data_IF_751205217982
#
_entry.id   IF_751205217982
#
_cell.length_a   1.000
_cell.length_b   1.000
_cell.length_c   1.000
_cell.angle_alpha   90.00
_cell.angle_beta   90.00
_cell.angle_gamma   90.00
#
_symmetry.space_group_name_H-M   'P 1'
#
loop_
_entity.id
_entity.type
_entity.pdbx_description
1 polymer ?
#
# COMPACT_ATOMS: atom_id res chain seq x y z
N UNK A 1 7.07 4.13 21.90
CA UNK A 1 6.04 3.22 20.36
C UNK A 1 5.19 1.72 21.37
N UNK A 2 4.10 1.75 20.63
CA UNK A 2 2.53 1.01 20.88
C UNK A 2 3.02 0.23 19.64
N UNK A 3 3.84 -1.60 20.42
CA UNK A 3 3.51 -2.58 19.41
C UNK A 3 2.43 -3.38 19.56
N UNK A 4 2.03 -3.74 18.63
CA UNK A 4 0.50 -4.11 18.36
C UNK A 4 0.48 -5.56 17.28
N UNK A 5 -0.11 -6.45 17.96
CA UNK A 5 -0.53 -7.61 16.93
C UNK A 5 -1.17 -7.20 15.65
N UNK A 6 -0.08 -6.72 14.54
CA UNK A 6 -0.77 -6.70 13.37
C UNK A 6 -1.60 -7.06 12.38
N UNK A 7 -1.91 -8.54 12.88
CA UNK A 7 -2.61 -9.86 11.91
C UNK A 7 -3.80 -9.42 12.46
N UNK A 8 -3.92 -8.78 13.75
CA UNK A 8 -5.33 -8.47 14.06
C UNK A 8 -6.61 -7.76 14.11
N UNK A 9 -7.57 -7.65 13.79
CA UNK A 9 -8.85 -7.06 13.75
C UNK A 9 -8.78 -5.33 14.66
N UNK A 10 -8.19 -4.11 13.70
CA UNK A 10 -7.82 -2.71 13.80
C UNK A 10 -8.43 -2.27 15.09
N UNK A 11 -9.95 -2.60 15.53
CA UNK A 11 -10.98 -2.17 15.95
C UNK A 11 -10.11 -2.50 17.54
N UNK A 12 -9.94 -4.11 17.55
CA UNK A 12 -8.81 -5.16 18.84
C UNK A 12 -7.79 -4.27 19.15
N UNK A 13 -7.12 -3.64 18.14
CA UNK A 13 -5.40 -3.24 18.05
C UNK A 13 -5.96 -1.58 18.63
N UNK A 14 -6.82 -0.57 18.00
CA UNK A 14 -7.29 0.60 18.46
C UNK A 14 -8.05 0.68 20.00
N UNK A 15 -8.76 0.01 20.49
CA UNK A 15 -9.95 0.06 21.45
C UNK A 15 -10.17 -0.98 22.55
N UNK A 16 -9.59 -2.11 22.52
CA UNK A 16 -9.56 -3.06 23.24
C UNK A 16 -9.79 -4.58 22.85
N UNK A 17 -9.44 -5.83 23.75
CA UNK A 17 -9.67 -6.86 23.14
C UNK A 17 -11.05 -7.36 24.24
N UNK A 18 -11.40 -8.82 24.32
CA UNK A 18 -11.79 -9.34 25.32
C UNK A 18 -10.83 -10.23 25.92
N UNK A 19 -9.84 -10.46 25.48
CA UNK A 19 -8.78 -11.33 26.02
C UNK A 19 -7.88 -10.52 26.86
N UNK A 20 -7.10 -11.48 27.86
CA UNK A 20 -6.13 -10.56 29.00
C UNK A 20 -4.71 -10.76 28.32
N UNK A 21 -3.98 -9.73 28.67
CA UNK A 21 -2.88 -9.38 27.98
C UNK A 21 -2.11 -9.08 26.91
N UNK A 22 -2.71 -8.36 26.37
CA UNK A 22 -2.25 -7.49 25.27
C UNK A 22 -2.97 -6.02 25.16
N UNK A 23 -2.44 -5.04 25.33
CA UNK A 23 -2.91 -3.62 25.78
C UNK A 23 -3.33 -2.96 24.17
N UNK A 24 -4.23 -2.39 23.91
CA UNK A 24 -4.74 -1.69 23.02
C UNK A 24 -3.85 -0.42 23.09
N UNK A 25 -4.05 0.18 21.74
CA UNK A 25 -3.72 1.53 21.63
C UNK A 25 -4.23 2.60 22.55
N UNK A 26 -5.74 2.19 22.93
CA UNK A 26 -6.20 3.14 23.99
C UNK A 26 -5.54 2.86 25.75
N UNK A 27 -5.05 1.84 25.77
CA UNK A 27 -4.54 1.36 26.60
C UNK A 27 -3.28 2.03 26.88
N UNK A 28 -2.34 2.08 25.75
CA UNK A 28 -1.09 2.38 25.92
C UNK A 28 -1.25 4.18 26.14
N UNK A 29 -2.58 4.69 25.08
CA UNK A 29 -2.52 6.41 25.67
C UNK A 29 -3.10 6.56 26.89
N UNK A 30 -3.26 5.27 27.58
CA UNK A 30 -3.95 5.86 29.04
C UNK A 30 -2.69 5.94 29.87
N UNK A 31 -1.85 4.66 29.47
CA UNK A 31 -0.52 4.67 30.46
C UNK A 31 0.53 5.87 30.40
N UNK A 32 0.66 6.30 28.83
CA UNK A 32 1.56 7.94 28.38
C UNK A 32 1.17 8.39 29.33
N UNK A 33 0.12 8.82 29.66
CA UNK A 33 -0.64 10.12 30.35
C UNK A 33 -0.22 10.02 31.69
N UNK A 34 -0.79 8.65 31.86
CA UNK A 34 -0.89 8.31 33.58
C UNK A 34 1.11 8.58 33.92
N UNK A 35 1.99 7.83 33.30
CA UNK A 35 3.38 8.24 33.23
C UNK A 35 4.10 9.71 33.09
N UNK A 36 3.36 10.46 32.22
CA UNK A 36 4.16 11.79 32.16
C UNK A 36 3.06 12.65 32.69
N UNK A 37 1.96 12.29 33.48
CA UNK A 37 1.46 13.97 33.83
C UNK A 37 0.12 14.62 32.92
N UNK A 38 0.84 14.36 31.43
CA UNK A 38 0.58 15.07 30.33
C UNK A 38 -1.47 14.79 30.33
N UNK A 39 -2.31 15.84 29.43
CA UNK A 39 -3.56 15.27 29.67
C UNK A 39 -3.71 15.22 28.48
N UNK A 40 -2.93 14.92 27.32
CA UNK A 40 -3.02 14.73 26.28
C UNK A 40 -1.79 14.11 25.80
N UNK A 41 -2.03 13.09 24.34
CA UNK A 41 -0.51 12.95 23.59
C UNK A 41 -0.46 13.22 22.14
N UNK A 42 0.56 13.29 21.99
CA UNK A 42 0.91 13.30 20.33
C UNK A 42 1.42 11.89 19.91
N UNK A 43 0.68 11.78 18.93
CA UNK A 43 0.60 10.32 17.97
C UNK A 43 1.19 10.38 16.52
N UNK A 44 2.25 9.85 16.48
CA UNK A 44 2.86 9.49 15.12
C UNK A 44 2.75 8.28 14.55
N UNK A 45 2.27 8.21 13.82
CA UNK A 45 1.84 6.37 13.20
C UNK A 45 2.07 6.46 11.61
N UNK A 46 2.42 5.08 11.07
CA UNK A 46 2.75 4.90 9.81
C UNK A 46 2.42 3.27 9.32
N UNK A 47 1.31 3.30 8.10
CA UNK A 47 0.78 2.34 7.42
C UNK A 47 -0.28 2.18 8.09
N UNK A 48 -0.53 1.13 8.35
CA UNK A 48 -1.84 0.40 9.31
C UNK A 48 -1.95 0.86 10.85
N UNK A 49 -0.93 1.68 10.87
CA UNK A 49 -1.02 1.94 12.23
C UNK A 49 -2.08 3.87 12.48
N UNK A 50 -1.93 3.94 11.10
CA UNK A 50 -2.74 5.39 10.85
C UNK A 50 -4.14 4.80 11.22
N UNK A 51 -4.66 4.14 10.63
CA UNK A 51 -6.20 3.19 10.61
C UNK A 51 -6.47 2.96 11.66
N UNK A 52 -5.37 2.66 12.96
CA UNK A 52 -5.80 2.12 14.10
C UNK A 52 -5.71 3.41 14.92
N UNK A 53 -4.82 5.02 14.54
CA UNK A 53 -5.14 5.79 15.24
C UNK A 53 -6.86 6.49 14.87
N UNK A 54 -6.76 6.91 13.61
CA UNK A 54 -8.84 7.05 13.28
C UNK A 54 -9.29 6.17 14.01
N UNK A 55 -9.22 4.87 14.27
CA UNK A 55 -10.18 4.04 14.74
C UNK A 55 -9.85 4.23 16.03
N UNK A 56 -9.53 4.70 17.28
CA UNK A 56 -9.17 5.08 17.99
C UNK A 56 -10.53 6.75 18.44
N UNK A 57 -9.63 7.45 17.26
CA UNK A 57 -10.04 8.90 17.49
C UNK A 57 -11.81 8.74 17.08
N UNK A 58 -11.51 7.86 16.63
CA UNK A 58 -13.75 7.82 16.08
C UNK A 58 -14.31 7.32 17.21
N UNK A 59 -13.84 6.62 18.06
CA UNK A 59 -14.42 5.88 19.59
C UNK A 59 -14.36 6.81 20.70
N UNK A 60 -13.08 7.38 21.23
CA UNK A 60 -13.12 8.08 22.04
C UNK A 60 -12.80 9.58 21.79
N UNK A 61 -13.17 10.44 20.51
CA UNK A 61 -12.73 11.68 20.67
C UNK A 61 -11.01 12.09 20.45
N UNK A 62 -10.48 13.38 20.85
CA UNK A 62 -9.61 14.22 20.57
C UNK A 62 -9.29 14.65 22.30
N UNK A 63 -10.09 14.32 23.25
CA UNK A 63 -9.69 14.34 24.71
C UNK A 63 -8.66 14.01 25.13
N UNK A 64 -7.46 12.95 24.68
CA UNK A 64 -6.80 12.46 25.08
C UNK A 64 -5.51 12.77 23.70
N UNK A 65 -6.15 13.11 22.52
CA UNK A 65 -5.22 13.61 21.71
C UNK A 65 -4.59 15.00 21.11
N UNK A 66 -3.60 15.17 21.10
CA UNK A 66 -3.31 16.72 20.77
C UNK A 66 -2.97 17.07 19.37
N UNK A 67 -2.04 15.92 18.95
CA UNK A 67 -1.67 15.71 17.44
C UNK A 67 -1.50 14.53 16.68
N UNK A 68 -2.11 14.45 15.72
CA UNK A 68 -1.89 13.07 14.71
C UNK A 68 -0.72 13.43 13.64
N UNK A 69 0.14 12.67 14.08
CA UNK A 69 0.83 13.11 12.05
C UNK A 69 1.03 11.19 11.81
N UNK A 70 0.04 11.42 10.67
CA UNK A 70 0.16 10.19 9.72
C UNK A 70 1.26 10.23 8.63
N UNK A 71 1.38 9.66 8.15
CA UNK A 71 2.95 8.75 6.94
C UNK A 71 2.05 7.84 6.39
N UNK A 72 1.72 7.70 4.65
CA UNK A 72 1.81 6.92 4.16
C UNK A 72 0.89 5.66 4.46
N UNK A 73 -0.53 6.14 5.09
CA UNK A 73 -1.60 5.63 5.74
C UNK A 73 -2.27 5.25 4.40
N UNK A 74 -3.23 3.24 4.22
CA UNK A 74 -3.75 3.39 2.82
C UNK A 74 -5.11 3.60 3.49
N UNK A 75 -5.71 5.04 3.63
CA UNK A 75 -7.37 5.12 4.17
C UNK A 75 -8.20 4.65 3.85
N UNK A 76 -8.09 4.18 2.11
CA UNK A 76 -9.21 3.78 1.32
C UNK A 76 -8.53 2.14 0.73
N UNK A 77 -7.39 1.76 1.51
CA UNK A 77 -6.95 0.34 1.16
C UNK A 77 -6.20 0.66 0.65
N UNK A 78 -5.81 -0.74 -0.46
CA UNK A 78 -4.53 -0.76 -1.02
C UNK A 78 -4.57 -2.08 -2.20
N UNK A 79 -4.59 -1.84 -3.64
CA UNK A 79 -4.99 -3.11 -4.53
C UNK A 79 -3.85 -4.47 -4.31
N UNK A 80 -2.67 -3.53 -4.12
CA UNK A 80 -1.64 -4.82 -3.13
C UNK A 80 -2.08 -6.00 -2.39
N UNK A 81 -3.08 -5.65 -1.68
CA UNK A 81 -3.76 -6.66 -0.71
C UNK A 81 -4.57 -7.60 -1.38
N UNK A 82 -4.60 -7.13 -2.32
CA UNK A 82 -5.38 -8.35 -3.62
C UNK A 82 -4.10 -9.31 -4.23
N UNK A 83 -2.94 -8.77 -4.15
CA UNK A 83 -1.82 -9.28 -4.74
C UNK A 83 -1.37 -9.97 -3.39
N UNK A 84 -1.08 -10.11 -2.72
CA UNK A 84 -1.12 -10.44 -1.35
C UNK A 84 -1.66 -11.95 -0.83
N UNK A 85 -3.57 -12.36 -1.15
CA UNK A 85 -4.36 -12.96 -0.83
C UNK A 85 -4.17 -13.64 -2.09
N UNK A 86 -4.17 -13.22 -3.45
CA UNK A 86 -4.37 -13.91 -4.87
C UNK A 86 -2.70 -15.22 -5.16
N UNK A 87 -1.83 -14.16 -4.84
CA UNK A 87 -0.50 -14.86 -5.61
C UNK A 87 0.92 -14.49 -5.02
N UNK A 88 0.34 -14.24 -3.68
CA UNK A 88 1.33 -13.83 -2.37
C UNK A 88 1.98 -12.74 -2.67
N UNK A 89 3.06 -12.22 -1.66
CA UNK A 89 4.08 -10.78 -1.52
C UNK A 89 4.68 -10.74 0.05
N UNK A 90 5.75 -10.60 0.01
CA UNK A 90 6.53 -9.91 1.09
C UNK A 90 5.58 -9.07 2.11
N UNK A 91 4.74 -8.57 1.76
CA UNK A 91 4.41 -7.35 2.88
C UNK A 91 5.56 -6.18 3.02
N UNK A 92 6.08 -6.27 2.11
CA UNK A 92 7.80 -4.90 2.36
C UNK A 92 8.41 -5.24 3.53
N UNK A 93 8.13 -6.40 4.09
CA UNK A 93 8.99 -7.01 5.22
C UNK A 93 10.31 -7.71 4.79
N UNK A 94 11.70 -6.61 3.97
CA UNK A 94 12.53 -7.07 4.35
C UNK A 94 13.50 -6.62 5.39
N UNK A 95 14.03 -8.01 6.43
CA UNK A 95 15.25 -7.38 7.32
C UNK A 95 16.63 -8.47 7.09
N UNK A 96 17.66 -7.68 6.96
CA UNK A 96 18.67 -8.12 6.89
C UNK A 96 18.89 -8.45 5.32
N UNK A 97 17.86 -7.89 4.36
CA UNK A 97 18.11 -8.69 2.72
C UNK A 97 16.85 -9.86 2.56
N UNK A 98 16.10 -10.26 4.09
CA UNK A 98 15.77 -11.75 4.01
C UNK A 98 14.01 -11.15 4.15
N UNK A 99 13.17 -10.96 2.73
CA UNK A 99 11.96 -10.98 2.49
C UNK A 99 11.33 -12.19 2.97
N UNK A 100 9.76 -11.88 3.98
CA UNK A 100 8.87 -13.17 4.27
C UNK A 100 8.47 -13.98 2.79
N UNK A 101 8.55 -15.16 3.02
CA UNK A 101 8.47 -16.05 1.82
C UNK A 101 7.10 -15.80 1.51
N UNK A 102 6.83 -15.05 0.18
CA UNK A 102 5.44 -15.03 -0.73
C UNK A 102 4.65 -16.29 -0.35
N UNK A 103 4.98 -17.34 -0.58
CA UNK A 103 3.76 -18.48 -0.95
C UNK A 103 3.39 -18.65 0.67
N UNK A 104 4.04 -18.36 1.86
CA UNK A 104 3.89 -18.62 3.06
C UNK A 104 2.75 -17.85 3.39
N UNK A 105 3.28 -16.57 3.25
CA UNK A 105 2.48 -15.17 3.25
C UNK A 105 1.08 -15.15 2.78
N UNK A 106 1.33 -15.71 1.34
CA UNK A 106 -0.45 -15.88 0.60
C UNK A 106 -1.27 -17.18 1.20
N UNK A 107 -0.66 -18.27 2.25
CA UNK A 107 -1.66 -19.18 2.60
C UNK A 107 -2.02 -19.02 4.47
N UNK A 108 -0.94 -17.94 5.36
CA UNK A 108 -1.43 -17.16 6.34
C UNK A 108 -1.95 -16.30 6.35
N UNK A 109 -1.77 -14.99 5.57
CA UNK A 109 -2.78 -14.24 5.16
C UNK A 109 -4.11 -14.25 5.22
N UNK A 110 -4.58 -15.54 4.59
CA UNK A 110 -6.04 -15.70 4.27
C UNK A 110 -6.64 -15.68 5.63
N UNK A 111 -6.18 -15.89 7.20
CA UNK A 111 -6.88 -15.13 8.12
C UNK A 111 -6.33 -14.36 9.03
N UNK A 112 -5.81 -13.22 8.39
CA UNK A 112 -5.32 -11.63 9.33
C UNK A 112 -6.35 -10.64 9.03
N UNK A 113 -7.41 -10.39 9.78
CA UNK A 113 -8.02 -9.39 9.69
C UNK A 113 -7.86 -7.85 9.27
N UNK A 114 -6.38 -7.70 9.72
CA UNK A 114 -6.12 -6.81 8.79
C UNK A 114 -5.20 -6.66 7.60
N UNK A 115 -5.20 -7.74 7.32
CA UNK A 115 -5.38 -7.81 5.57
C UNK A 115 -6.19 -7.71 4.75
N UNK A 116 -7.75 -7.92 5.11
CA UNK A 116 -8.44 -7.83 4.46
C UNK A 116 -9.31 -6.19 4.81
N UNK A 117 -9.19 -5.84 5.96
CA UNK A 117 -9.55 -4.36 6.41
C UNK A 117 -8.21 -3.73 5.78
N UNK A 118 -7.46 -3.99 4.99
CA UNK A 118 -6.63 -3.18 3.96
C UNK A 118 -6.75 -2.99 2.30
N UNK A 119 -7.96 -4.08 2.14
CA UNK A 119 -8.31 -3.86 0.65
C UNK A 119 -9.16 -2.87 0.29
N UNK A 120 -9.09 -2.48 -0.68
CA UNK A 120 -9.67 -1.12 -1.60
C UNK A 120 -11.38 -0.94 -0.88
N UNK A 121 -11.55 0.21 0.17
CA UNK A 121 -12.81 0.27 0.07
C UNK A 121 -13.75 0.76 -0.84
N UNK A 122 -14.50 1.31 -0.72
CA UNK A 122 -16.06 1.65 -1.63
C UNK A 122 -15.51 3.16 -1.95
N UNK A 123 -14.97 4.12 -1.02
CA UNK A 123 -14.28 5.51 -1.62
C UNK A 123 -13.19 5.37 -2.04
N UNK A 124 -12.52 4.34 -2.57
CA UNK A 124 -11.62 4.37 -3.11
C UNK A 124 -11.84 4.56 -4.65
N UNK A 125 -12.91 3.93 -4.85
CA UNK A 125 -13.61 3.56 -6.47
C UNK A 125 -13.91 5.33 -7.05
N UNK A 126 -13.50 5.62 -8.28
CA UNK A 126 -13.81 6.80 -9.14
C UNK A 126 -14.04 6.28 -10.13
N UNK A 127 -15.74 6.63 -10.47
CA UNK A 127 -15.91 6.00 -12.05
C UNK A 127 -15.66 7.25 -12.88
N UNK A 128 -15.44 8.51 -12.43
CA UNK A 128 -14.28 9.40 -13.05
C UNK A 128 -13.18 9.31 -13.58
N UNK A 129 -12.29 8.98 -12.93
CA UNK A 129 -10.56 8.51 -12.48
C UNK A 129 -10.38 7.30 -13.07
N UNK A 130 -9.93 7.05 -14.72
CA UNK A 130 -9.60 6.21 -14.77
C UNK A 130 -8.47 4.56 -14.10
N UNK A 131 -7.82 5.60 -13.44
CA UNK A 131 -6.67 4.84 -12.50
C UNK A 131 -7.25 4.17 -11.33
N UNK A 132 -8.82 4.75 -10.95
CA UNK A 132 -9.44 4.49 -9.28
C UNK A 132 -10.96 3.83 -10.12
N UNK A 133 -11.19 3.61 -11.10
CA UNK A 133 -12.88 3.30 -12.10
C UNK A 133 -13.39 1.64 -11.05
N UNK A 134 -11.86 1.26 -10.94
CA UNK A 134 -11.89 -0.37 -10.89
C UNK A 134 -10.45 -0.67 -10.09
N UNK A 135 -10.54 -1.78 -9.64
CA UNK A 135 -8.64 -1.89 -9.19
C UNK A 135 -9.10 -3.89 -9.79
N UNK A 136 -9.90 -4.42 -9.99
CA UNK A 136 -10.21 -5.99 -10.75
C UNK A 136 -10.52 -6.04 -12.13
N UNK A 137 -9.95 -6.55 -13.13
CA UNK A 137 -10.60 -6.90 -14.07
C UNK A 137 -10.73 -8.33 -14.96
N UNK A 138 -12.16 -9.16 -14.27
CA UNK A 138 -12.26 -10.52 -15.00
C UNK A 138 -12.72 -10.55 -16.15
N UNK A 139 -12.07 -10.77 -17.43
CA UNK A 139 -12.23 -11.12 -18.83
C UNK A 139 -12.64 -12.30 -19.33
N UNK A 140 -12.57 -13.16 -17.57
CA UNK A 140 -12.79 -14.65 -18.22
C UNK A 140 -13.36 -15.27 -17.06
N UNK A 141 -14.89 -14.44 -16.35
CA UNK A 141 -15.54 -14.88 -15.81
C UNK A 141 -14.44 -16.32 -14.25
N UNK A 142 -13.37 -16.07 -13.76
CA UNK A 142 -12.76 -17.06 -13.19
C UNK A 142 -13.56 -17.33 -12.00
N UNK A 143 -14.20 -16.63 -11.58
CA UNK A 143 -15.06 -17.06 -10.10
C UNK A 143 -16.67 -17.54 -10.44
N UNK A 144 -16.32 -17.78 -11.90
CA UNK A 144 -17.73 -18.73 -11.94
C UNK A 144 -19.29 -17.69 -11.79
N UNK A 145 -19.33 -16.73 -12.05
CA UNK A 145 -20.67 -16.11 -11.58
C UNK A 145 -21.26 -15.57 -12.51
N UNK A 146 -20.92 -15.54 -13.90
CA UNK A 146 -21.15 -14.79 -14.76
C UNK A 146 -21.32 -13.38 -15.30
N UNK A 147 -20.29 -12.95 -14.42
CA UNK A 147 -20.02 -11.24 -14.37
C UNK A 147 -18.83 -11.93 -14.92
N UNK A 148 -18.69 -10.40 -16.07
CA UNK A 148 -17.17 -10.63 -16.50
C UNK A 148 -17.14 -8.70 -16.73
N UNK A 149 -15.77 -8.62 -16.40
CA UNK A 149 -14.85 -7.05 -17.18
C UNK A 149 -14.73 -6.31 -16.18
N UNK A 150 -14.44 -4.53 -15.43
CA UNK A 150 -14.41 -4.30 -14.84
C UNK A 150 -14.83 -3.84 -13.70
N UNK A 151 -14.73 -5.01 -12.27
CA UNK A 151 -15.34 -5.16 -11.45
C UNK A 151 -15.59 -3.31 -10.63
N UNK A 152 -16.86 -3.33 -10.45
CA UNK A 152 -17.02 -2.23 -9.08
C UNK A 152 -16.84 -2.71 -8.04
N UNK A 153 -16.84 -2.36 -6.81
CA UNK A 153 -16.76 -2.54 -5.25
C UNK A 153 -17.83 -3.84 -5.39
N UNK A 154 -18.47 -3.94 -5.32
CA UNK A 154 -19.67 -5.11 -4.94
C UNK A 154 -19.12 -6.44 -5.39
N UNK A 155 -18.98 -6.21 -7.27
CA UNK A 155 -18.26 -7.34 -8.03
C UNK A 155 -17.36 -7.77 -7.29
N UNK A 156 -16.21 -6.87 -6.91
CA UNK A 156 -14.90 -7.35 -6.36
C UNK A 156 -14.85 -7.80 -5.07
N UNK A 157 -15.87 -7.26 -4.18
CA UNK A 157 -15.80 -8.77 -2.92
C UNK A 157 -16.74 -9.73 -3.31
N UNK A 158 -17.42 -9.89 -4.40
CA UNK A 158 -18.12 -10.94 -4.85
C UNK A 158 -16.88 -11.62 -5.48
N UNK A 159 -16.03 -11.71 -6.12
CA UNK A 159 -15.29 -12.12 -6.92
C UNK A 159 -13.77 -12.74 -5.69
N UNK A 160 -13.54 -12.31 -4.85
CA UNK A 160 -12.93 -12.20 -3.55
C UNK A 160 -13.35 -13.73 -2.59
N UNK A 161 -14.62 -13.56 -2.52
CA UNK A 161 -15.52 -14.65 -1.92
C UNK A 161 -15.44 -16.08 -2.90
N UNK A 162 -16.21 -15.87 -3.69
CA UNK A 162 -16.21 -16.98 -4.72
C UNK A 162 -15.01 -17.18 -5.09
N UNK A 163 -13.75 -16.61 -4.94
CA UNK A 163 -12.11 -17.22 -5.09
C UNK A 163 -12.19 -18.17 -3.96
N UNK A 164 -12.77 -17.96 -2.92
CA UNK A 164 -12.74 -18.92 -1.91
C UNK A 164 -11.77 -18.38 -0.65
N UNK A 165 -11.61 -17.00 -0.79
CA UNK A 165 -11.34 -16.22 0.34
C UNK A 165 -12.07 -15.82 1.36
N UNK A 166 -11.57 -15.45 2.62
CA UNK A 166 -12.18 -15.56 3.78
C UNK A 166 -13.25 -14.65 3.74
N UNK A 167 -14.69 -14.94 3.73
CA UNK A 167 -15.64 -14.33 3.50
C UNK A 167 -16.19 -13.53 4.89
N UNK A 168 -15.71 -14.03 6.14
CA UNK A 168 -16.45 -13.32 6.98
C UNK A 168 -15.77 -12.23 7.03
N UNK A 169 -14.40 -12.08 6.98
CA UNK A 169 -13.31 -11.46 7.01
C UNK A 169 -13.69 -10.12 6.03
N UNK A 170 -14.24 -10.18 5.02
CA UNK A 170 -14.67 -9.34 4.19
C UNK A 170 -15.53 -8.31 5.04
N UNK A 171 -16.65 -9.40 6.07
CA UNK A 171 -17.39 -8.50 6.57
C UNK A 171 -16.24 -6.82 7.46
N UNK A 172 -15.50 -7.60 7.43
CA UNK A 172 -14.51 -6.50 9.00
C UNK A 172 -14.14 -5.63 8.06
N UNK A 173 -13.89 -5.36 7.13
CA UNK A 173 -13.46 -4.35 5.99
C UNK A 173 -14.33 -3.51 5.49
N UNK A 174 -15.72 -4.18 5.26
CA UNK A 174 -16.68 -3.48 5.31
C UNK A 174 -17.40 -2.20 6.36
N UNK A 175 -17.20 -2.92 7.79
CA UNK A 175 -17.27 -2.33 8.91
C UNK A 175 -15.97 -1.49 9.19
N UNK A 176 -14.80 -1.44 9.12
CA UNK A 176 -14.18 -0.82 9.22
C UNK A 176 -13.91 0.71 8.32
N UNK A 177 -14.47 0.47 7.44
CA UNK A 177 -14.33 1.55 5.91
C UNK A 177 -15.76 2.63 6.29
N UNK A 178 -16.98 1.60 6.28
CA UNK A 178 -18.13 2.23 6.79
C UNK A 178 -18.03 3.73 8.00
N UNK A 179 -17.28 3.28 9.06
CA UNK A 179 -16.47 3.78 10.07
C UNK A 179 -15.95 5.03 9.87
N UNK A 180 -15.14 4.82 9.23
CA UNK A 180 -13.59 5.39 9.52
C UNK A 180 -13.03 6.52 7.60
N UNK A 181 -13.93 5.96 6.88
CA UNK A 181 -13.41 6.62 5.65
C UNK A 181 -13.73 8.34 5.28
N UNK A 182 -15.23 8.55 6.09
CA UNK A 182 -16.00 10.00 5.90
C UNK A 182 -14.89 10.00 7.38
N UNK A 183 -14.55 9.54 8.43
CA UNK A 183 -13.86 10.12 9.68
C UNK A 183 -12.64 10.96 9.65
N UNK A 184 -13.17 12.62 10.10
CA UNK A 184 -11.87 13.78 10.15
C UNK A 184 -11.77 13.46 11.76
N UNK A 185 -10.54 13.90 11.72
CA UNK A 185 -9.68 14.10 12.98
C UNK A 185 -10.07 15.45 13.96
N UNK A 186 -10.27 16.71 12.43
CA UNK A 186 -10.22 18.08 12.96
C UNK A 186 -11.62 18.57 13.60
N UNK A 187 -12.68 18.15 13.30
CA UNK A 187 -13.71 18.33 14.51
C UNK A 187 -13.61 18.39 15.97
N UNK A 188 -12.65 17.10 15.91
CA UNK A 188 -12.49 16.48 17.09
C UNK A 188 -11.12 17.42 18.11
N UNK A 189 -11.21 19.17 17.74
CA UNK A 189 -10.22 19.47 18.01
C UNK A 189 -8.80 19.02 17.99
N UNK A 190 -8.66 18.16 16.91
CA UNK A 190 -7.16 17.54 16.61
C UNK A 190 -5.88 18.16 15.47
N UNK A 191 -5.44 18.40 15.80
CA UNK A 191 -4.29 19.07 14.95
C UNK A 191 -3.75 18.26 14.08
N UNK A 192 -3.95 17.97 12.89
CA UNK A 192 -3.48 16.62 12.17
C UNK A 192 -2.42 16.94 10.87
N UNK A 193 -2.13 16.26 10.31
CA UNK A 193 -0.50 16.47 9.79
C UNK A 193 -0.49 14.78 8.70
N UNK A 194 -0.75 15.11 7.51
CA UNK A 194 -0.91 14.01 6.57
C UNK A 194 0.92 14.05 5.56
N UNK A 195 1.66 12.80 5.92
CA UNK A 195 2.50 13.17 4.70
C UNK A 195 2.29 11.57 3.82
N UNK A 196 2.27 11.87 2.93
CA UNK A 196 2.14 11.25 1.92
C UNK A 196 3.24 10.57 0.96
N UNK A 197 3.72 9.02 0.42
CA UNK A 197 4.73 9.34 -0.27
C UNK A 197 3.92 9.15 -1.71
N UNK A 198 4.73 9.75 -2.56
CA UNK A 198 4.30 9.52 -4.47
C UNK A 198 5.06 9.44 -5.55
N UNK A 199 4.86 9.51 -6.26
CA UNK A 199 5.74 9.33 -7.70
C UNK A 199 6.51 8.26 -7.63
N UNK A 200 6.23 6.80 -6.91
CA UNK A 200 6.73 5.59 -6.97
C UNK A 200 5.38 5.21 -7.67
N UNK A 201 5.85 3.77 -8.87
CA UNK A 201 5.14 2.84 -9.21
C UNK A 201 4.42 2.01 -8.00
N UNK A 202 2.82 2.26 -8.20
CA UNK A 202 2.23 1.39 -7.08
C UNK A 202 1.17 0.26 -7.63
N UNK A 203 1.00 -0.38 -7.76
CA UNK A 203 -0.16 -1.43 -8.05
C UNK A 203 -1.42 -0.70 -7.68
N UNK A 204 -2.13 -0.33 -8.71
CA UNK A 204 -3.82 0.45 -9.26
C UNK A 204 -4.13 -0.23 -9.39
N UNK A 205 -4.22 -1.41 -10.36
CA UNK A 205 -4.93 -2.64 -11.16
C UNK A 205 -4.40 -3.67 -11.44
N UNK A 206 -5.07 -4.96 -10.85
CA UNK A 206 -4.61 -5.87 -11.68
C UNK A 206 -6.06 -6.86 -12.84
N UNK A 207 -5.43 -7.53 -13.74
CA UNK A 207 -6.36 -7.46 -14.55
C UNK A 207 -5.59 -8.84 -15.18
N UNK A 208 -6.98 -9.84 -15.78
CA UNK A 208 -6.54 -11.24 -16.44
C UNK A 208 -6.26 -10.41 -17.87
N UNK A 209 -4.98 -10.84 -18.52
CA UNK A 209 -5.32 -10.69 -20.09
C UNK A 209 -5.72 -11.88 -20.77
N UNK A 210 -5.29 -12.85 -21.06
CA UNK A 210 -5.41 -13.96 -21.48
C UNK A 210 -5.69 -15.48 -20.91
N UNK A 211 -6.87 -16.32 -20.86
CA UNK A 211 -6.47 -17.72 -20.69
C UNK A 211 -6.04 -18.59 -21.55
N UNK A 212 -4.78 -19.22 -21.32
CA UNK A 212 -3.76 -20.01 -21.97
C UNK A 212 -4.75 -21.35 -22.50
N UNK A 213 -4.55 -22.15 -23.59
CA UNK A 213 -4.70 -23.31 -23.62
C UNK A 213 -4.19 -24.13 -22.66
N UNK A 214 -3.33 -23.79 -21.91
CA UNK A 214 -2.81 -25.00 -21.10
C UNK A 214 -3.50 -24.77 -20.10
N UNK A 215 -4.13 -24.12 -19.71
CA UNK A 215 -5.31 -23.58 -18.73
C UNK A 215 -4.58 -22.50 -17.49
N UNK A 216 -3.34 -21.89 -18.10
CA UNK A 216 -2.29 -20.97 -17.32
C UNK A 216 -3.28 -19.87 -17.55
N UNK A 217 -3.52 -18.50 -16.76
CA UNK A 217 -3.45 -17.45 -17.20
C UNK A 217 -2.43 -16.36 -16.90
N UNK A 218 -2.43 -15.26 -17.59
CA UNK A 218 -2.11 -14.59 -18.24
C UNK A 218 -2.12 -13.14 -17.66
N UNK A 219 -1.37 -12.59 -16.38
CA UNK A 219 -2.45 -11.43 -16.00
C UNK A 219 -1.59 -10.16 -16.34
N UNK A 220 -1.94 -9.20 -15.99
CA UNK A 220 -1.44 -7.44 -16.42
C UNK A 220 -1.78 -7.18 -14.77
N UNK A 221 -0.47 -6.33 -14.86
CA UNK A 221 -0.36 -4.78 -14.21
C UNK A 221 -0.95 -3.10 -14.32
N UNK A 222 -1.55 -2.60 -13.88
CA UNK A 222 -1.09 -1.20 -14.20
C UNK A 222 -0.48 -0.75 -13.12
N UNK A 223 0.73 0.03 -13.06
CA UNK A 223 1.06 0.99 -12.07
C UNK A 223 0.62 2.59 -11.90
N UNK A 224 0.00 2.97 -11.00
CA UNK A 224 -0.11 4.22 -10.61
C UNK A 224 0.54 4.82 -9.46
N UNK A 225 0.26 6.30 -9.13
CA UNK A 225 1.49 7.15 -8.25
C UNK A 225 1.33 6.78 -6.95
N UNK A 226 1.96 6.54 -6.39
CA UNK A 226 2.04 6.17 -4.93
C UNK A 226 3.46 5.88 -4.19
N UNK A 227 3.32 5.66 -2.86
CA UNK A 227 4.42 4.81 -2.23
C UNK A 227 5.22 3.30 -2.79
N UNK A 228 5.01 3.06 -3.72
CA UNK A 228 5.38 1.75 -3.88
C UNK A 228 3.72 0.37 -3.32
N UNK A 229 3.42 0.95 -2.02
CA UNK A 229 2.65 0.12 -1.74
C UNK A 229 1.29 0.50 -1.63
N UNK A 230 1.02 2.13 -1.07
CA UNK A 230 -0.52 2.74 -0.98
C UNK A 230 -0.57 4.03 -1.91
N UNK A 231 -1.54 3.53 -3.42
CA UNK A 231 -1.78 4.65 -4.13
C UNK A 231 -1.49 5.93 -3.10
N UNK A 232 -1.87 7.36 -4.33
CA UNK A 232 -1.98 8.03 -3.22
C UNK A 232 -3.09 9.16 -3.02
N UNK A 233 -4.20 8.44 -3.82
CA UNK A 233 -5.52 8.75 -3.50
C UNK A 233 -5.83 7.83 -2.24
N UNK A 234 -5.46 6.94 -2.27
CA UNK A 234 -5.61 6.56 -0.53
C UNK A 234 -4.85 7.17 0.38
N UNK A 235 -3.52 7.79 0.34
CA UNK A 235 -3.13 8.25 1.25
C UNK A 235 -3.76 9.96 1.75
N UNK A 236 -4.10 10.35 0.36
CA UNK A 236 -5.15 11.55 0.86
C UNK A 236 -6.32 11.46 1.38
N UNK A 237 -6.49 10.60 1.36
CA UNK A 237 -8.17 10.41 2.31
C UNK A 237 -8.40 11.32 3.41
N UNK A 238 -7.36 11.00 4.05
CA UNK A 238 -7.43 12.00 5.62
C UNK A 238 -7.14 13.38 5.53
N UNK A 239 -8.13 13.98 5.75
CA UNK A 239 -8.81 15.18 6.36
C UNK A 239 -8.15 15.45 7.36
N UNK A 240 -6.65 16.46 7.02
CA UNK A 240 -5.57 17.21 7.81
C UNK A 240 -5.47 18.65 7.73
N UNK A 241 -5.02 19.12 8.73
CA UNK A 241 -4.74 20.49 8.82
C UNK A 241 -3.58 20.98 7.61
N UNK A 242 -2.23 20.15 7.61
CA UNK A 242 -1.32 20.36 7.05
C UNK A 242 -0.63 19.11 5.73
N UNK A 243 -0.77 18.94 4.81
CA UNK A 243 -0.34 18.06 3.51
C UNK A 243 0.91 18.05 3.13
N UNK A 244 1.65 17.07 3.17
CA UNK A 244 3.05 17.02 2.35
C UNK A 244 3.02 15.97 2.05
N UNK A 245 3.84 15.98 0.45
CA UNK A 245 3.63 14.89 -0.28
C UNK A 245 5.26 14.70 -0.63
N UNK A 246 5.91 13.39 -0.65
CA UNK A 246 7.16 12.94 -0.45
C UNK A 246 7.62 12.74 -2.13
N UNK A 247 8.20 12.85 -2.72
CA UNK A 247 8.48 12.39 -4.02
C UNK A 247 9.12 11.07 -3.78
N UNK A 248 8.88 9.90 -3.99
CA UNK A 248 10.10 9.03 -4.30
C UNK A 248 10.18 7.70 -3.05
N UNK A 249 9.59 8.46 -2.06
CA UNK A 249 9.53 7.59 -0.78
C UNK A 249 9.19 6.53 -0.79
N UNK A 250 9.57 5.72 -0.66
CA UNK A 250 9.63 4.00 -0.57
C UNK A 250 8.36 3.74 0.64
N UNK A 251 7.55 3.12 0.96
CA UNK A 251 6.46 2.59 1.92
C UNK A 251 7.34 2.33 3.28
N UNK A 252 8.48 1.11 3.26
CA UNK A 252 8.80 0.80 4.22
C UNK A 252 9.41 1.41 4.98
N UNK A 253 10.30 2.18 4.06
CA UNK A 253 11.53 2.99 4.61
C UNK A 253 11.01 3.96 5.40
N UNK A 254 9.74 4.56 4.68
CA UNK A 254 9.62 6.00 4.69
C UNK A 254 9.21 6.87 5.99
N UNK A 255 9.60 6.29 7.40
CA UNK A 255 9.42 6.79 8.20
C UNK A 255 10.56 7.51 8.91
N UNK A 256 11.63 6.44 7.95
CA UNK A 256 13.26 6.59 8.38
C UNK A 256 14.34 7.55 8.05
N UNK A 257 13.35 7.97 6.34
CA UNK A 257 13.49 9.12 5.91
C UNK A 257 14.07 10.15 6.34
N UNK A 258 15.21 11.09 6.45
CA UNK A 258 16.08 12.52 6.98
C UNK A 258 15.14 13.81 7.18
N UNK A 259 14.77 13.72 5.85
CA UNK A 259 13.31 14.83 5.50
C UNK A 259 12.33 14.89 6.62
N UNK A 260 11.95 13.34 6.18
CA UNK A 260 10.14 12.44 7.11
C UNK A 260 10.50 13.21 8.03
N UNK A 261 11.55 12.33 9.11
CA UNK A 261 11.85 12.92 10.09
C UNK A 261 11.81 14.61 10.95
N UNK A 262 12.91 15.49 10.21
CA UNK A 262 12.97 16.58 10.61
C UNK A 262 11.16 17.41 10.17
N UNK A 263 11.00 16.49 9.60
CA UNK A 263 9.04 17.20 9.38
C UNK A 263 8.40 17.06 10.43
N UNK A 264 8.51 15.62 10.85
CA UNK A 264 7.89 15.28 11.65
C UNK A 264 8.15 15.93 13.02
N UNK A 265 9.63 16.19 13.32
CA UNK A 265 10.04 16.83 14.15
C UNK A 265 8.97 18.40 14.35
N UNK A 266 9.15 18.94 13.62
CA UNK A 266 9.17 20.67 13.45
C UNK A 266 7.19 20.59 13.36
N UNK A 267 6.59 19.38 13.12
CA UNK A 267 5.13 19.26 13.42
C UNK A 267 5.09 18.91 15.06
N UNK A 268 5.80 18.40 15.55
CA UNK A 268 5.59 18.31 17.00
C UNK A 268 6.21 19.46 17.94
N UNK A 269 6.61 20.01 17.13
CA UNK A 269 7.49 21.50 17.90
C UNK A 269 6.34 22.99 17.71
N UNK A 270 5.34 22.44 16.56
CA UNK A 270 4.49 23.79 16.32
C UNK A 270 5.44 24.36 15.20
N UNK A 271 6.64 24.61 15.07
CA UNK A 271 7.14 25.12 14.03
C UNK A 271 6.99 24.99 12.52
N UNK A 272 6.01 24.20 12.04
CA UNK A 272 5.89 23.62 10.74
C UNK A 272 6.26 24.62 9.71
N UNK A 273 5.46 26.37 10.20
CA UNK A 273 4.92 27.22 9.30
C UNK A 273 6.60 27.89 8.88
N UNK A 274 7.83 27.22 9.67
CA UNK A 274 8.64 27.92 8.92
C UNK A 274 9.91 26.77 8.30
N UNK A 275 9.45 25.68 8.47
CA UNK A 275 9.85 24.57 7.55
C UNK A 275 10.03 24.74 6.16
N UNK A 276 12.16 24.96 6.14
CA UNK A 276 12.08 25.50 4.84
C UNK A 276 11.93 24.45 3.28
N UNK A 277 10.99 24.08 3.13
CA UNK A 277 10.94 23.59 1.94
C UNK A 277 11.71 23.72 0.74
N UNK A 278 12.27 24.94 0.39
CA UNK A 278 12.65 25.18 -0.93
C UNK A 278 14.32 24.53 -0.26
N UNK A 279 14.48 23.47 0.62
CA UNK A 279 16.20 23.15 1.29
C UNK A 279 15.91 21.25 1.00
N UNK A 280 14.68 21.14 0.77
CA UNK A 280 13.58 19.77 0.89
C UNK A 280 13.45 19.30 -0.86
N UNK A 281 13.88 19.12 -1.93
CA UNK A 281 13.46 19.18 -3.37
C UNK A 281 12.41 18.38 -3.28
N UNK A 282 12.33 16.98 -2.60
CA UNK A 282 11.50 15.68 -2.33
C UNK A 282 9.99 16.22 -2.11
N UNK A 283 10.40 16.91 -1.04
CA UNK A 283 8.66 17.75 0.01
C UNK A 283 8.35 18.74 -1.00
N UNK A 284 6.71 18.58 -1.43
CA UNK A 284 6.02 19.67 -1.24
C UNK A 284 4.52 19.58 -0.86
N UNK A 285 3.83 20.97 -0.78
CA UNK A 285 2.60 20.90 -0.46
C UNK A 285 1.58 20.88 -1.38
N UNK A 286 1.62 20.02 -2.32
CA UNK A 286 0.88 20.21 -3.60
C UNK A 286 1.32 18.38 -4.01
N UNK A 287 0.16 17.99 -4.65
CA UNK A 287 0.27 16.41 -5.58
C UNK A 287 0.57 16.65 -6.79
N UNK A 288 1.01 18.01 -7.41
CA UNK A 288 1.76 18.31 -8.60
C UNK A 288 3.15 17.89 -8.64
N UNK A 289 3.99 17.49 -7.81
CA UNK A 289 5.21 16.65 -7.81
C UNK A 289 4.96 15.00 -8.15
N UNK A 290 4.06 14.26 -7.81
CA UNK A 290 3.47 13.03 -7.78
C UNK A 290 3.26 12.42 -9.35
N UNK A 291 3.54 13.18 -10.44
CA UNK A 291 3.58 12.55 -11.40
C UNK A 291 4.24 11.30 -11.46
N UNK A 292 4.02 9.92 -12.34
CA UNK A 292 4.51 8.82 -12.83
C UNK A 292 5.07 8.46 -14.01
N UNK A 293 6.00 8.96 -14.61
CA UNK A 293 6.65 8.85 -15.81
C UNK A 293 7.72 7.52 -16.27
N UNK A 294 7.16 6.39 -16.72
CA UNK A 294 8.01 5.70 -17.03
C UNK A 294 7.94 4.59 -17.86
N UNK A 295 8.57 3.18 -18.32
CA UNK A 295 7.86 2.08 -18.73
C UNK A 295 8.22 0.98 -18.04
N UNK A 296 6.51 0.19 -18.43
CA UNK A 296 6.22 -0.85 -17.78
C UNK A 296 6.43 -1.99 -18.95
N UNK A 297 7.27 -3.09 -18.38
CA UNK A 297 7.60 -4.66 -19.01
C UNK A 297 7.01 -5.76 -18.16
N UNK A 298 6.30 -6.84 -19.24
CA UNK A 298 6.03 -7.86 -18.59
C UNK A 298 6.30 -9.19 -19.20
N UNK A 299 6.74 -9.86 -18.52
CA UNK A 299 6.93 -11.26 -19.26
C UNK A 299 6.18 -12.25 -18.24
N UNK A 300 5.93 -12.96 -19.45
CA UNK A 300 5.06 -13.99 -19.20
C UNK A 300 5.78 -15.46 -19.46
N UNK A 301 5.30 -16.10 -18.05
CA UNK A 301 5.87 -17.63 -17.73
C UNK A 301 6.18 -18.31 -19.27
N UNK A 302 6.68 -19.49 -19.40
CA UNK A 302 8.01 -19.80 -18.08
C UNK A 302 9.57 -18.92 -18.53
N UNK A 303 9.34 -17.38 -17.82
CA UNK A 303 10.64 -16.85 -18.70
C UNK A 303 11.22 -15.90 -17.03
N UNK A 304 12.20 -15.61 -16.52
CA UNK A 304 12.59 -14.55 -15.23
C UNK A 304 12.94 -13.21 -16.16
N UNK A 305 12.08 -12.05 -15.29
CA UNK A 305 12.66 -10.95 -16.06
C UNK A 305 13.98 -10.58 -14.95
N UNK A 306 15.05 -10.02 -15.68
CA UNK A 306 16.29 -9.17 -15.16
C UNK A 306 16.44 -7.94 -15.72
N UNK A 307 16.56 -6.44 -15.27
CA UNK A 307 17.11 -5.72 -15.55
C UNK A 307 18.14 -4.88 -14.89
N UNK A 308 19.02 -4.43 -16.22
CA UNK A 308 20.13 -3.90 -15.44
C UNK A 308 20.29 -2.65 -15.72
N UNK A 309 20.32 -1.60 -14.92
CA UNK A 309 20.66 0.35 -15.51
C UNK A 309 22.56 0.33 -15.84
N UNK A 310 22.68 1.37 -16.48
CA UNK A 310 24.21 1.49 -16.97
C UNK A 310 25.03 1.57 -16.02
N UNK A 311 25.05 1.67 -14.16
CA UNK A 311 25.82 1.38 -13.39
C UNK A 311 26.04 -0.02 -13.32
N UNK A 312 25.00 -1.22 -13.59
CA UNK A 312 25.16 -1.96 -13.45
C UNK A 312 24.20 -2.80 -12.18
N UNK A 313 23.41 -1.49 -11.60
CA UNK A 313 22.17 -2.02 -10.31
C UNK A 313 21.54 -2.87 -11.23
N UNK A 314 21.09 -4.11 -10.31
CA UNK A 314 19.99 -4.96 -11.26
C UNK A 314 18.51 -4.65 -9.69
N UNK A 315 17.75 -5.40 -11.32
CA UNK A 315 16.61 -5.56 -10.43
C UNK A 315 15.83 -7.09 -11.34
N UNK A 316 15.61 -7.48 -10.19
CA UNK A 316 15.15 -9.06 -10.93
C UNK A 316 15.68 -10.31 -10.05
N UNK A 317 15.11 -11.60 -10.28
CA UNK A 317 15.58 -12.42 -9.15
C UNK A 317 17.21 -12.75 -8.95
N UNK A 318 18.15 -12.65 -8.13
CA UNK A 318 19.06 -13.12 -7.81
C UNK A 318 19.57 -15.06 -7.67
N UNK A 319 20.66 -15.24 -7.01
CA UNK A 319 21.18 -16.82 -7.27
C UNK A 319 20.29 -17.47 -6.56
N UNK A 320 19.24 -17.12 -5.18
CA UNK A 320 18.98 -17.66 -4.48
C UNK A 320 17.30 -17.66 -4.79
N UNK A 321 16.80 -16.71 -6.38
CA UNK A 321 15.67 -16.55 -6.52
C UNK A 321 14.98 -15.38 -5.13
N UNK A 322 15.68 -14.95 -4.61
CA UNK A 322 15.12 -13.41 -4.12
C UNK A 322 15.10 -11.99 -4.83
N UNK A 323 14.13 -11.28 -4.99
CA UNK A 323 14.06 -10.45 -5.46
C UNK A 323 14.77 -9.15 -5.13
N UNK A 324 16.29 -8.83 -6.01
CA UNK A 324 16.86 -7.68 -5.98
C UNK A 324 16.24 -6.63 -6.33
N UNK A 325 15.89 -5.48 -5.38
CA UNK A 325 15.48 -4.11 -6.03
C UNK A 325 17.01 -3.06 -5.94
N UNK A 326 17.90 -3.33 -6.61
CA UNK A 326 18.91 -2.57 -7.13
C UNK A 326 18.56 -0.72 -7.89
N UNK A 327 17.85 -1.19 -8.76
CA UNK A 327 17.50 0.25 -9.84
C UNK A 327 16.51 1.00 -8.44
N UNK A 328 16.74 2.37 -8.12
CA UNK A 328 16.14 3.46 -7.84
C UNK A 328 15.19 3.83 -8.22
N UNK A 329 14.06 3.94 -7.94
CA UNK A 329 12.58 4.24 -7.77
C UNK A 329 11.92 3.07 -8.98
N UNK A 330 12.50 1.75 -9.86
CA UNK A 330 12.06 0.91 -10.09
C UNK A 330 11.07 -0.11 -9.29
N UNK A 331 10.37 -0.76 -9.57
CA UNK A 331 9.44 -1.84 -8.98
C UNK A 331 9.50 -3.15 -9.85
N UNK A 332 9.26 -4.29 -9.15
CA UNK A 332 9.30 -5.67 -9.43
C UNK A 332 8.20 -6.56 -8.88
N UNK A 333 7.08 -6.69 -9.34
CA UNK A 333 6.22 -7.49 -9.30
C UNK A 333 6.12 -8.94 -9.66
N UNK A 334 5.69 -10.16 -9.13
CA UNK A 334 5.40 -11.27 -9.27
C UNK A 334 3.55 -11.91 -9.31
N UNK A 335 3.43 -12.38 -9.93
CA UNK A 335 1.95 -12.73 -9.94
C UNK A 335 1.79 -13.63 -10.84
N UNK A 336 2.01 -14.84 -9.95
CA UNK A 336 2.00 -16.26 -11.04
C UNK A 336 2.50 -17.09 -11.49
N UNK A 337 3.83 -16.93 -11.48
CA UNK A 337 5.03 -16.60 -12.47
C UNK A 337 4.66 -15.43 -13.60
N UNK A 338 4.03 -14.62 -13.93
CA UNK A 338 4.14 -13.62 -14.52
C UNK A 338 5.03 -12.47 -13.74
N UNK A 339 5.76 -11.45 -14.31
CA UNK A 339 6.75 -11.09 -13.91
C UNK A 339 6.36 -9.61 -14.74
N UNK A 340 6.75 -8.42 -13.76
CA UNK A 340 6.18 -6.99 -14.04
C UNK A 340 7.48 -6.11 -13.48
N UNK A 341 8.23 -5.63 -14.45
CA UNK A 341 8.65 -4.24 -13.95
C UNK A 341 8.81 -3.45 -13.97
N UNK A 342 8.13 -2.17 -13.32
CA UNK A 342 8.31 -0.10 -13.80
C UNK A 342 9.73 0.15 -13.87
N UNK A 343 9.95 0.63 -14.92
CA UNK A 343 11.41 1.25 -15.15
C UNK A 343 11.35 3.11 -14.93
N UNK A 344 11.97 3.92 -14.36
CA UNK A 344 11.86 5.47 -14.39
C UNK A 344 12.67 5.50 -15.65
N UNK A 345 11.82 6.59 -16.62
CA UNK A 345 12.42 7.58 -17.61
C UNK A 345 13.93 8.24 -17.08
N UNK A 346 14.65 8.26 -18.60
CA UNK A 346 15.69 9.09 -17.87
C UNK A 346 17.35 8.03 -18.10
N UNK A 347 17.28 7.13 -18.13
CA UNK A 347 18.11 5.73 -18.05
C UNK A 347 17.95 4.64 -19.05
N UNK A 348 19.32 4.67 -19.72
CA UNK A 348 19.04 3.14 -20.52
C UNK A 348 19.32 1.78 -19.65
N UNK A 349 18.34 0.83 -20.39
CA UNK A 349 18.18 -0.11 -19.33
C UNK A 349 18.55 -1.47 -20.48
N UNK A 350 18.77 -2.64 -20.20
CA UNK A 350 19.60 -3.97 -20.57
C UNK A 350 18.40 -4.96 -19.78
N UNK A 351 17.54 -5.21 -20.64
CA UNK A 351 16.19 -6.35 -20.10
C UNK A 351 17.10 -7.63 -20.35
N UNK A 352 17.12 -8.56 -19.54
CA UNK A 352 17.69 -9.69 -19.84
C UNK A 352 15.81 -11.08 -19.68
N UNK A 353 16.25 -11.67 -20.40
CA UNK A 353 15.06 -12.76 -20.04
C UNK A 353 15.84 -14.33 -20.41
N UNK A 354 15.47 -14.84 -19.27
CA UNK A 354 16.18 -15.96 -18.98
C UNK A 354 15.01 -17.27 -18.68
N UNK A 355 14.62 -17.88 -20.00
CA UNK A 355 14.08 -19.22 -19.88
C UNK A 355 13.97 -20.19 -18.95
N UNK A 356 13.26 -20.60 -18.61
CA UNK A 356 13.01 -21.33 -17.04
C UNK A 356 12.75 -22.74 -17.28
N UNK A 357 11.64 -22.83 -18.65
CA UNK A 357 11.30 -24.23 -19.03
C UNK A 357 10.83 -24.07 -20.49
N UNK A 358 10.57 -25.20 -21.05
CA UNK A 358 9.87 -24.75 -22.45
C UNK A 358 8.26 -24.54 -22.50
N UNK A 359 8.52 -23.61 -23.27
CA UNK A 359 7.21 -22.54 -23.23
C UNK A 359 7.67 -21.80 -24.46
N UNK A 360 6.39 -20.76 -24.71
CA UNK A 360 5.89 -19.71 -25.30
C UNK A 360 6.12 -18.62 -24.80
N UNK A 361 7.31 -17.97 -24.40
CA UNK A 361 7.17 -16.88 -23.45
C UNK A 361 6.64 -15.53 -24.45
N UNK A 362 5.96 -14.86 -23.64
CA UNK A 362 5.25 -13.62 -24.08
C UNK A 362 6.07 -12.25 -23.50
N UNK A 363 6.64 -11.13 -23.92
CA UNK A 363 6.95 -10.08 -23.64
C UNK A 363 6.00 -8.82 -24.39
N UNK A 364 5.72 -7.63 -23.38
CA UNK A 364 5.01 -6.34 -23.17
C UNK A 364 5.89 -5.32 -22.77
N UNK A 365 5.71 -4.70 -23.60
CA UNK A 365 6.08 -3.34 -23.41
C UNK A 365 5.31 -2.16 -23.10
N UNK A 366 4.79 -1.52 -22.49
CA UNK A 366 3.70 -0.13 -22.58
C UNK A 366 4.62 0.80 -21.78
N UNK A 367 4.54 1.99 -22.44
CA UNK A 367 5.28 2.92 -22.26
C UNK A 367 3.74 4.06 -21.16
N UNK A 368 4.49 4.36 -19.95
CA UNK A 368 3.19 4.79 -18.81
C UNK A 368 3.85 6.39 -18.97
N UNK A 369 2.76 7.32 -18.90
CA UNK A 369 2.93 8.25 -18.66
C UNK A 369 1.94 9.21 -18.12
N UNK A 370 2.05 9.63 -16.37
CA UNK A 370 0.94 10.06 -15.93
C UNK A 370 1.48 11.31 -15.47
N UNK A 371 0.47 12.22 -15.34
CA UNK A 371 0.24 13.63 -14.76
C UNK A 371 -0.43 13.88 -13.72
#
# INVERSE_FOLDING_TARGET
IFPYDWRWDLNWSANGIPYSGFDSLKDKIAKVKAQTGAPKVNIIAHSLGGLAVKNYLKHYGGDSVNKFIDIGTPHLGAPKMMKVLLYGDDLDFNFLGLGLNSERVKLISQNFPSVYQLLPSRDYFDATDNDYAYYLDDLHDLDANGITGRLNYGQSIDFIKNTGRNSYLLGFNDALHTDLDNYSPQPDGIKTYNIMGCGRPTIGQIFVLNKEKSGGLEYGLKYITGDGTVPLRSAEALASDDRFYVRGAEHGSFPSAAEVKQLAVTMLKDTISSFPLQNYPTIASSSAVCSLTGTQISFHSPIELNVYDENGSHIGPNQNGDIELGIEGAQYDNLDGNKFVFLPEGHNYRIVGQATASGRPAEHLTPESRK
#
